data_IF_240406883692
#
_entry.id   IF_240406883692
#
_cell.length_a   1.000
_cell.length_b   1.000
_cell.length_c   1.000
_cell.angle_alpha   90.00
_cell.angle_beta   90.00
_cell.angle_gamma   90.00
#
_symmetry.space_group_name_H-M   'P 1'
#
loop_
_entity.id
_entity.type
_entity.pdbx_description
1 polymer ?
#
# COMPACT_ATOMS: atom_id res chain seq x y z
N UNK A 1 14.52 -10.27 6.56
CA UNK A 1 15.52 -10.02 6.57
C UNK A 1 16.62 -10.39 5.87
N UNK A 2 16.85 -11.63 5.06
CA UNK A 2 17.61 -12.33 3.88
C UNK A 2 17.51 -11.59 2.96
N UNK A 3 15.73 -11.35 2.65
CA UNK A 3 15.62 -11.05 1.52
C UNK A 3 16.35 -9.35 1.72
N UNK A 4 15.78 -8.41 2.22
CA UNK A 4 16.40 -7.17 2.26
C UNK A 4 17.67 -7.10 2.39
N UNK A 5 18.39 -7.70 3.17
CA UNK A 5 20.13 -7.28 3.93
C UNK A 5 20.72 -7.88 2.45
N UNK A 6 20.59 -9.27 2.27
CA UNK A 6 21.39 -10.18 1.64
C UNK A 6 21.33 -9.72 -0.01
N UNK A 7 19.53 -9.49 -0.27
CA UNK A 7 19.47 -9.72 -1.59
C UNK A 7 18.99 -8.43 -1.97
N UNK A 8 19.05 -7.18 -1.34
CA UNK A 8 18.69 -5.73 -2.17
C UNK A 8 17.27 -5.80 -1.62
N UNK A 9 16.11 -6.65 -1.66
CA UNK A 9 14.79 -6.02 -1.83
C UNK A 9 14.30 -4.98 -0.43
N UNK A 10 13.37 -3.79 -1.49
CA UNK A 10 12.70 -3.19 -0.66
C UNK A 10 11.57 -3.69 0.35
N UNK A 11 11.88 -3.19 1.57
CA UNK A 11 10.80 -3.34 2.36
C UNK A 11 9.98 -2.06 2.88
N UNK A 12 8.71 -2.28 2.83
CA UNK A 12 7.39 -1.32 3.59
C UNK A 12 6.78 -1.89 4.59
N UNK A 13 7.27 -1.41 5.83
CA UNK A 13 5.87 -2.04 6.65
C UNK A 13 4.72 -1.15 6.99
N UNK A 14 3.74 -1.66 7.22
CA UNK A 14 2.23 -1.23 7.38
C UNK A 14 2.11 -1.54 8.73
N UNK A 15 2.02 -1.05 9.75
CA UNK A 15 1.76 -0.88 11.37
C UNK A 15 1.79 0.31 12.31
N UNK A 16 0.87 0.22 13.17
CA UNK A 16 1.06 1.16 14.27
C UNK A 16 1.47 1.24 15.24
N UNK A 17 2.17 -0.32 15.22
CA UNK A 17 3.32 -0.68 16.08
C UNK A 17 4.58 -0.52 15.34
N UNK A 18 5.64 -0.40 16.60
CA UNK A 18 7.15 -0.61 15.42
C UNK A 18 7.41 -1.98 16.33
N UNK A 19 8.05 -2.70 15.14
CA UNK A 19 8.13 -3.99 14.76
C UNK A 19 9.76 -3.63 14.40
N UNK A 20 10.87 -5.06 14.79
CA UNK A 20 12.38 -5.34 14.69
C UNK A 20 12.50 -4.92 13.15
N UNK A 21 10.85 -5.46 12.35
CA UNK A 21 11.05 -4.96 11.03
C UNK A 21 10.71 -3.61 10.14
N UNK A 22 11.11 -2.52 11.16
CA UNK A 22 11.14 -1.07 10.90
C UNK A 22 12.70 -0.76 10.90
N UNK A 23 13.44 -1.60 11.83
CA UNK A 23 14.51 -1.27 11.20
C UNK A 23 15.25 -1.54 10.06
N UNK A 24 14.82 -2.02 9.37
CA UNK A 24 15.24 -2.40 8.15
C UNK A 24 13.94 -1.61 6.59
N UNK A 25 13.27 -1.18 7.24
CA UNK A 25 12.15 -0.81 5.91
C UNK A 25 12.30 0.73 5.84
N UNK A 26 12.70 0.61 4.46
CA UNK A 26 12.66 1.52 3.70
C UNK A 26 11.55 2.64 4.02
N UNK A 27 10.30 2.49 4.32
CA UNK A 27 9.57 3.22 5.02
C UNK A 27 8.44 2.77 5.78
N UNK A 28 8.20 3.00 6.88
CA UNK A 28 7.16 2.95 8.09
C UNK A 28 5.97 3.39 7.95
N UNK A 29 4.78 2.61 7.35
CA UNK A 29 3.46 3.31 7.44
C UNK A 29 2.62 2.89 8.60
N UNK A 30 2.12 4.19 9.39
CA UNK A 30 1.75 4.05 11.07
C UNK A 30 -0.09 4.38 11.18
N UNK A 31 -0.56 3.73 9.76
CA UNK A 31 -1.90 4.39 10.26
C UNK A 31 -2.82 3.98 11.71
N UNK A 32 -3.92 4.76 11.58
CA UNK A 32 -4.59 4.80 12.97
C UNK A 32 -5.32 3.35 13.15
N UNK A 33 -5.36 2.51 13.90
CA UNK A 33 -5.55 1.23 13.65
C UNK A 33 -7.35 1.76 13.04
N UNK A 34 -8.12 0.47 12.00
CA UNK A 34 -9.01 0.42 11.34
C UNK A 34 -9.09 1.67 10.01
N UNK A 35 -7.92 2.30 9.58
CA UNK A 35 -7.92 2.65 8.18
C UNK A 35 -6.95 2.28 7.20
N UNK A 36 -7.08 1.64 7.40
CA UNK A 36 -6.44 0.19 6.20
C UNK A 36 -6.63 0.60 4.49
N UNK A 37 -7.96 0.24 4.67
CA UNK A 37 -8.90 1.00 3.33
C UNK A 37 -8.60 2.16 2.87
N UNK A 38 -9.11 3.09 3.63
CA UNK A 38 -8.10 4.18 3.13
C UNK A 38 -6.59 4.69 2.98
N UNK A 39 -5.92 3.92 3.31
CA UNK A 39 -4.30 4.00 3.14
C UNK A 39 -4.14 3.18 2.28
N UNK A 40 -5.17 2.29 1.73
CA UNK A 40 -4.68 1.09 0.64
C UNK A 40 -4.99 1.97 -0.78
N UNK A 41 -6.40 2.79 -0.50
CA UNK A 41 -7.12 3.27 -1.68
C UNK A 41 -6.05 4.37 -2.34
N UNK A 42 -5.61 5.15 -0.98
CA UNK A 42 -4.33 6.46 -1.68
C UNK A 42 -3.25 5.67 -2.62
N UNK A 43 -2.48 4.69 -1.43
CA UNK A 43 -1.59 3.85 -2.41
C UNK A 43 -1.75 3.61 -3.88
N UNK A 44 -2.96 3.34 -3.91
CA UNK A 44 -3.52 2.74 -5.11
C UNK A 44 -3.79 4.23 -6.02
N UNK A 45 -4.28 5.44 -5.68
CA UNK A 45 -4.67 6.22 -6.35
C UNK A 45 -3.65 6.44 -6.87
N UNK A 46 -2.11 6.80 -5.93
CA UNK A 46 -1.05 7.47 -5.99
C UNK A 46 0.11 6.59 -7.20
N UNK A 47 -0.51 5.33 -7.24
CA UNK A 47 0.17 4.06 -8.68
C UNK A 47 -0.51 4.69 -9.86
N UNK A 48 -1.98 4.48 -9.61
CA UNK A 48 -3.04 5.42 -10.75
C UNK A 48 -2.03 6.92 -11.62
N UNK A 49 -1.92 7.47 -10.75
CA UNK A 49 -1.74 9.06 -11.04
C UNK A 49 -0.83 9.29 -11.49
N UNK A 50 0.70 8.32 -11.25
CA UNK A 50 1.76 8.65 -11.77
C UNK A 50 2.19 7.15 -12.77
N UNK A 51 1.08 6.92 -13.52
CA UNK A 51 1.39 5.96 -14.68
C UNK A 51 2.02 4.76 -14.51
N UNK A 52 1.96 4.20 -12.99
CA UNK A 52 3.18 3.10 -12.63
C UNK A 52 2.35 1.96 -12.44
N UNK A 53 0.85 1.63 -12.98
CA UNK A 53 -0.31 0.74 -12.89
C UNK A 53 0.25 -0.34 -14.35
N UNK A 54 -0.06 -1.43 -14.46
CA UNK A 54 0.70 -2.86 -14.64
C UNK A 54 -0.62 -2.58 -16.00
N UNK A 55 -1.16 -1.46 -16.84
CA UNK A 55 -2.27 -1.90 -18.07
C UNK A 55 -2.65 -2.84 -18.56
N UNK A 56 -1.47 -3.52 -18.81
CA UNK A 56 -2.24 -4.79 -19.88
C UNK A 56 -3.07 -5.95 -19.14
N UNK A 57 -2.09 -6.08 -17.76
CA UNK A 57 -2.33 -6.94 -16.71
C UNK A 57 -4.36 -6.64 -16.41
N UNK A 58 -4.34 -5.06 -15.98
CA UNK A 58 -5.57 -4.90 -15.64
C UNK A 58 -6.31 -5.19 -16.61
N UNK A 59 -6.53 -5.07 -17.90
CA UNK A 59 -7.40 -5.06 -19.18
C UNK A 59 -7.09 -6.50 -19.41
N UNK A 60 -6.46 -7.15 -19.46
CA UNK A 60 -6.70 -8.87 -19.48
C UNK A 60 -6.96 -9.89 -18.52
N UNK A 61 -6.71 -9.16 -16.94
CA UNK A 61 -7.00 -10.37 -15.96
C UNK A 61 -7.63 -9.53 -15.30
N UNK A 62 -8.41 -8.15 -15.20
CA UNK A 62 -9.60 -7.51 -14.38
C UNK A 62 -10.96 -7.96 -14.73
N UNK A 63 -11.48 -7.35 -13.80
CA UNK A 63 -13.31 -6.63 -14.44
C UNK A 63 -13.44 -5.51 -12.93
N UNK A 64 -13.99 -4.45 -13.70
CA UNK A 64 -14.83 -3.88 -12.71
C UNK A 64 -13.73 -2.39 -12.60
N UNK A 65 -12.65 -2.62 -13.09
CA UNK A 65 -11.51 -1.13 -12.89
C UNK A 65 -12.34 0.17 -12.89
N UNK A 66 -12.98 0.27 -13.71
CA UNK A 66 -13.93 1.58 -14.13
C UNK A 66 -14.27 2.29 -12.89
N UNK A 67 -15.43 1.14 -12.29
CA UNK A 67 -16.19 1.28 -10.88
C UNK A 67 -14.62 1.95 -9.95
N UNK A 68 -14.38 0.57 -9.62
CA UNK A 68 -13.50 1.14 -8.35
C UNK A 68 -12.82 2.22 -8.61
N UNK A 69 -12.06 2.69 -9.66
CA UNK A 69 -11.25 3.61 -10.10
C UNK A 69 -11.66 4.80 -9.81
N UNK A 70 -13.46 5.03 -10.01
CA UNK A 70 -14.24 6.01 -9.94
C UNK A 70 -14.52 6.19 -8.41
N UNK A 71 -14.47 4.88 -7.56
CA UNK A 71 -14.24 4.91 -6.16
C UNK A 71 -13.51 5.54 -5.76
N UNK A 72 -11.96 5.33 -6.18
CA UNK A 72 -10.62 5.53 -5.50
C UNK A 72 -10.24 7.06 -5.76
N UNK A 73 -11.15 7.66 -6.41
CA UNK A 73 -10.73 9.19 -6.80
C UNK A 73 -10.46 10.21 -5.65
N UNK A 74 -11.69 9.78 -4.76
CA UNK A 74 -11.74 10.58 -3.47
C UNK A 74 -10.91 10.46 -2.52
N UNK A 75 -9.66 9.35 -2.81
CA UNK A 75 -8.63 8.78 -1.96
C UNK A 75 -7.49 9.69 -2.25
N UNK A 76 -7.53 10.64 -2.30
CA UNK A 76 -5.85 11.57 -2.06
C UNK A 76 -5.35 11.08 -1.22
N UNK A 77 -3.70 11.35 -1.18
CA UNK A 77 -2.59 11.62 -0.67
C UNK A 77 -2.79 12.16 0.87
N UNK A 78 -3.90 13.33 0.64
CA UNK A 78 -3.51 14.18 1.34
C UNK A 78 -5.24 13.92 2.82
N UNK A 79 -5.79 13.34 1.88
CA UNK A 79 -7.35 12.78 2.64
C UNK A 79 -6.74 11.72 3.22
N UNK A 80 -5.90 10.89 2.52
CA UNK A 80 -5.72 9.49 3.46
C UNK A 80 -5.16 10.08 4.34
N UNK A 81 -4.08 10.77 5.07
CA UNK A 81 -3.45 11.19 5.87
C UNK A 81 -4.24 12.25 6.69
N UNK A 82 -5.22 12.78 6.43
CA UNK A 82 -6.44 13.22 7.52
C UNK A 82 -7.13 12.21 8.30
N UNK A 83 -7.12 10.95 7.77
CA UNK A 83 -8.31 10.09 8.21
C UNK A 83 -7.15 8.89 8.79
N UNK A 84 -5.95 8.64 8.17
CA UNK A 84 -4.82 7.64 8.73
C UNK A 84 -3.69 8.05 9.26
N UNK A 85 -3.21 9.43 9.72
CA UNK A 85 -2.68 9.85 9.92
C UNK A 85 -1.15 9.65 9.62
N UNK A 86 -0.81 8.99 8.42
CA UNK A 86 -0.26 8.38 7.88
C UNK A 86 0.31 10.07 6.87
N UNK A 87 1.92 10.49 6.86
CA UNK A 87 1.90 11.64 6.22
C UNK A 87 2.10 10.98 4.20
N UNK A 88 0.92 12.39 3.90
CA UNK A 88 0.88 12.21 2.16
C UNK A 88 2.28 11.59 0.95
N UNK A 89 3.27 12.20 1.74
CA UNK A 89 4.54 12.47 1.28
C UNK A 89 5.16 10.84 1.60
N UNK A 90 4.65 9.66 2.47
CA UNK A 90 5.10 8.60 2.74
C UNK A 90 4.45 7.50 2.10
N UNK A 91 3.16 8.08 1.80
CA UNK A 91 1.72 7.36 0.83
C UNK A 91 2.53 7.29 -0.39
N UNK A 92 2.98 8.38 -0.84
CA UNK A 92 3.87 8.27 -2.32
C UNK A 92 4.35 7.51 -2.35
N UNK A 93 5.31 7.76 -1.27
CA UNK A 93 7.08 6.83 -1.37
C UNK A 93 6.36 5.31 -1.03
N UNK A 94 5.43 4.88 -0.48
CA UNK A 94 5.11 3.57 -0.56
C UNK A 94 4.53 2.97 -1.95
N UNK A 95 3.71 3.76 -2.58
CA UNK A 95 3.15 3.66 -3.81
C UNK A 95 4.29 3.45 -5.02
N UNK A 96 5.09 4.14 -4.96
CA UNK A 96 6.61 4.30 -5.76
C UNK A 96 7.39 3.04 -5.75
N UNK A 97 8.03 2.82 -4.63
CA UNK A 97 8.66 1.64 -4.26
C UNK A 97 7.48 -0.11 -4.33
N UNK A 98 6.68 0.07 -4.47
CA UNK A 98 5.87 -1.29 -4.36
C UNK A 98 5.21 -1.62 -6.12
N UNK A 99 5.53 -0.08 -6.88
CA UNK A 99 4.87 -0.66 -8.03
C UNK A 99 6.15 -0.67 -9.00
N UNK A 100 7.25 0.05 -8.53
CA UNK A 100 8.46 -0.02 -9.37
C UNK A 100 9.86 -0.81 -8.32
N UNK A 101 9.32 -2.10 -8.23
CA UNK A 101 10.59 -2.77 -7.26
C UNK A 101 11.51 -3.06 -8.01
N UNK A 102 12.80 -3.35 -7.57
CA UNK A 102 13.56 -3.23 -7.98
C UNK A 102 14.11 -4.98 -8.65
N UNK A 103 13.24 -5.46 -8.50
CA UNK A 103 13.56 -7.02 -9.52
C UNK A 103 12.53 -7.11 -10.07
N UNK A 104 11.63 -8.40 -9.87
CA UNK A 104 11.18 -9.07 -10.15
C UNK A 104 9.16 -9.12 -10.00
N UNK A 105 9.25 -8.34 -8.82
CA UNK A 105 7.98 -7.74 -8.44
C UNK A 105 7.68 -7.46 -7.10
N UNK A 106 6.64 -6.76 -6.33
CA UNK A 106 5.85 -6.99 -5.07
C UNK A 106 5.50 -7.93 -4.65
N UNK A 107 5.55 -7.88 -2.78
CA UNK A 107 4.80 -9.49 -2.60
C UNK A 107 3.95 -8.53 -1.02
N UNK A 108 2.82 -9.15 -1.35
CA UNK A 108 2.03 -8.28 0.14
C UNK A 108 1.64 -9.79 1.26
N UNK A 109 2.39 -9.45 2.10
CA UNK A 109 2.54 -10.28 3.19
C UNK A 109 1.23 -9.60 4.27
N UNK A 110 0.52 -10.18 4.57
CA UNK A 110 -0.60 -9.83 5.75
C UNK A 110 -0.79 -11.25 7.07
N UNK A 111 -1.79 -10.82 7.74
CA UNK A 111 -2.00 -11.68 8.58
C UNK A 111 -3.47 -11.25 9.42
N UNK A 112 -3.44 -11.80 10.63
CA UNK A 112 -4.36 -11.30 11.61
C UNK A 112 -4.99 -10.00 11.66
N UNK A 113 -4.19 -8.84 11.90
CA UNK A 113 -4.13 -7.97 12.20
C UNK A 113 -5.20 -6.61 10.70
N UNK A 114 -5.20 -7.77 9.71
CA UNK A 114 -5.92 -7.08 8.74
C UNK A 114 -7.11 -7.51 8.58
N UNK A 115 -7.35 -9.05 9.17
CA UNK A 115 -9.14 -9.45 9.25
C UNK A 115 -9.88 -9.45 10.21
N UNK A 116 -9.22 -9.65 11.49
CA UNK A 116 -9.58 -9.44 12.64
C UNK A 116 -10.09 -7.86 13.13
N UNK A 117 -11.03 -7.14 12.12
CA UNK A 117 -11.30 -6.04 11.98
C UNK A 117 -13.03 -5.92 11.21
N UNK A 118 -13.51 -5.08 12.51
CA UNK A 118 -15.13 -5.24 11.35
C UNK A 118 -15.54 -4.93 10.34
N UNK A 119 -14.09 -4.39 9.18
CA UNK A 119 -14.17 -4.33 7.32
C UNK A 119 -13.04 -5.76 7.74
N UNK A 120 -13.14 -6.77 8.21
CA UNK A 120 -12.06 -7.32 7.85
C UNK A 120 -12.13 -7.65 6.63
N UNK A 121 -13.37 -7.99 5.81
CA UNK A 121 -13.39 -8.48 4.14
C UNK A 121 -12.81 -7.23 3.36
N UNK A 122 -13.00 -6.33 4.09
CA UNK A 122 -12.44 -5.19 2.42
C UNK A 122 -11.29 -4.44 3.36
N UNK A 123 -10.71 -4.95 4.75
CA UNK A 123 -9.08 -4.52 4.14
C UNK A 123 -8.04 -5.71 3.81
N UNK A 124 -9.09 -7.11 3.29
CA UNK A 124 -7.77 -8.29 2.66
C UNK A 124 -8.03 -8.47 1.61
#
# INVERSE_FOLDING_TARGET
RKAVVERGAKLIVVNPRRTEMCDLAEVWLRPRPGTDVALMNAVAKAVLDEGLADEQFIADRTEGFDEWRSVIEGYTPERAESITGVPAADIVRAARIYAAPPFSGSCLIWGMGVTQHTNGTANA
#
